data_IF_973522256445
#
_entry.id   IF_973522256445
#
_cell.length_a   1.000
_cell.length_b   1.000
_cell.length_c   1.000
_cell.angle_alpha   90.00
_cell.angle_beta   90.00
_cell.angle_gamma   90.00
#
_symmetry.space_group_name_H-M   'P 1'
#
loop_
_entity.id
_entity.type
_entity.pdbx_description
1 polymer ?
#
# COMPACT_ATOMS: atom_id res chain seq x y z
N UNK A 1 -0.61 6.81 14.45
CA UNK A 1 -0.43 8.12 13.77
C UNK A 1 -1.78 8.97 14.16
N UNK A 2 -1.54 10.06 14.42
CA UNK A 2 -2.47 11.09 14.50
C UNK A 2 -3.37 11.32 13.35
N UNK A 3 -4.11 11.47 13.22
CA UNK A 3 -4.74 12.28 11.63
C UNK A 3 -4.95 13.27 11.84
N UNK A 4 -5.03 14.62 11.25
CA UNK A 4 -5.42 15.75 11.29
C UNK A 4 -6.45 16.10 11.14
N UNK A 5 -7.72 16.73 11.90
CA UNK A 5 -8.86 16.72 11.59
C UNK A 5 -9.39 17.88 10.42
N UNK A 6 -8.56 18.83 9.92
CA UNK A 6 -8.31 19.99 9.02
C UNK A 6 -6.96 20.85 8.80
N UNK A 7 -6.87 21.29 7.95
CA UNK A 7 -8.46 21.39 6.53
C UNK A 7 -7.68 20.32 6.00
N UNK A 8 -8.73 20.08 5.33
CA UNK A 8 -8.89 19.49 3.97
C UNK A 8 -8.73 19.85 2.42
N UNK A 9 -7.57 19.70 1.87
CA UNK A 9 -7.25 20.11 1.00
C UNK A 9 -8.12 19.68 -0.13
N UNK A 10 -8.07 18.00 -0.54
CA UNK A 10 -8.99 17.90 -2.12
C UNK A 10 -9.80 17.05 -1.11
N UNK A 11 -11.43 17.51 -2.05
CA UNK A 11 -11.94 16.05 -1.54
C UNK A 11 -12.52 15.91 -3.27
N UNK A 12 -12.50 14.63 -3.52
CA UNK A 12 -13.15 14.04 -4.63
C UNK A 12 -14.14 13.23 -4.42
N UNK A 13 -15.40 13.66 -3.90
CA UNK A 13 -16.34 12.68 -3.68
C UNK A 13 -16.62 11.46 -4.93
N UNK A 14 -16.90 10.53 -4.88
CA UNK A 14 -17.75 8.95 -6.17
C UNK A 14 -19.10 9.88 -6.53
N UNK A 15 -19.09 9.90 -8.08
CA UNK A 15 -20.04 10.45 -8.67
C UNK A 15 -20.85 9.83 -8.51
N UNK A 16 -22.10 9.36 -7.53
CA UNK A 16 -22.70 8.53 -7.10
C UNK A 16 -24.09 9.54 -6.56
N UNK A 17 -25.28 8.81 -7.09
CA UNK A 17 -26.82 9.24 -6.08
C UNK A 17 -27.17 8.11 -5.22
N UNK A 18 -26.39 6.94 -4.86
CA UNK A 18 -26.88 5.48 -4.49
C UNK A 18 -25.41 5.43 -3.48
N UNK A 19 -26.03 4.40 -2.40
CA UNK A 19 -25.28 3.96 -1.60
C UNK A 19 -24.48 2.16 -1.95
N UNK A 20 -23.50 2.01 -0.81
CA UNK A 20 -22.25 2.51 -0.46
C UNK A 20 -21.81 3.67 -1.39
N UNK A 21 -21.11 4.83 -0.71
CA UNK A 21 -20.53 6.27 -1.28
C UNK A 21 -19.03 6.17 -0.84
N UNK A 22 -17.94 6.29 -1.64
CA UNK A 22 -16.57 6.36 -0.89
C UNK A 22 -16.05 7.97 -1.42
N UNK A 23 -15.60 8.49 -0.31
CA UNK A 23 -14.74 10.17 -0.52
C UNK A 23 -13.54 10.08 -0.30
N UNK A 24 -12.53 10.54 -1.94
CA UNK A 24 -11.08 10.52 -1.74
C UNK A 24 -10.98 11.53 -1.51
N UNK A 25 -10.05 11.86 -0.57
CA UNK A 25 -9.52 13.38 0.39
C UNK A 25 -7.67 13.21 0.73
N UNK A 26 -7.47 14.36 0.70
CA UNK A 26 -5.73 14.53 0.95
C UNK A 26 -6.36 15.63 2.48
N UNK A 27 -5.53 15.16 3.45
CA UNK A 27 -5.32 16.35 4.71
C UNK A 27 -4.09 16.31 4.68
N UNK A 28 -3.70 18.00 4.83
CA UNK A 28 -2.65 18.49 5.39
C UNK A 28 -2.46 19.64 6.39
N UNK A 29 -1.43 19.38 7.51
CA UNK A 29 -1.90 20.23 8.90
C UNK A 29 -1.42 21.50 8.12
N UNK A 30 -2.39 22.54 8.53
CA UNK A 30 -1.88 24.26 8.38
C UNK A 30 -1.23 24.78 9.55
N UNK A 31 -1.03 24.13 10.12
CA UNK A 31 0.14 24.65 11.39
C UNK A 31 1.06 23.96 11.40
N UNK A 32 1.59 22.45 10.48
CA UNK A 32 2.78 22.31 10.69
C UNK A 32 2.65 21.57 9.27
N UNK A 33 3.23 22.79 7.91
CA UNK A 33 3.76 22.50 6.63
C UNK A 33 4.50 21.31 6.48
N UNK A 34 5.54 21.19 7.22
CA UNK A 34 6.56 20.05 7.44
C UNK A 34 6.13 18.76 7.55
N UNK A 35 4.50 18.30 8.24
CA UNK A 35 4.00 17.63 8.84
C UNK A 35 3.87 16.55 7.40
N UNK A 36 4.03 15.38 6.62
CA UNK A 36 3.45 14.67 5.58
C UNK A 36 1.78 14.45 5.12
N UNK A 37 1.74 15.26 4.16
CA UNK A 37 -0.02 14.80 3.57
C UNK A 37 -0.36 13.48 3.66
N UNK A 38 -1.21 12.99 3.92
CA UNK A 38 -2.75 12.00 4.20
C UNK A 38 -3.71 12.03 2.72
N UNK A 39 -3.34 10.95 2.45
CA UNK A 39 -4.51 10.54 1.53
C UNK A 39 -5.28 9.25 2.28
N UNK A 40 -6.49 9.77 2.01
CA UNK A 40 -7.57 9.05 3.03
C UNK A 40 -8.71 8.60 2.15
N UNK A 41 -9.66 7.75 2.28
CA UNK A 41 -10.92 7.01 1.66
C UNK A 41 -11.93 7.18 2.90
N UNK A 42 -12.67 7.73 2.65
CA UNK A 42 -13.79 7.57 3.88
C UNK A 42 -15.22 6.82 2.91
N UNK A 43 -16.04 6.01 3.74
CA UNK A 43 -17.06 5.21 2.81
C UNK A 43 -17.79 5.51 4.05
N UNK A 44 -19.37 5.65 3.43
CA UNK A 44 -20.68 5.97 4.34
C UNK A 44 -21.43 4.38 3.13
N UNK A 45 -21.88 3.63 4.62
CA UNK A 45 -22.83 2.69 3.90
C UNK A 45 -24.66 2.88 3.93
N UNK A 46 -24.82 3.90 4.23
CA UNK A 46 -26.69 4.42 3.91
C UNK A 46 -26.24 5.84 4.55
N UNK A 47 -27.56 6.24 3.95
CA UNK A 47 -27.34 7.85 4.02
C UNK A 47 -27.46 8.46 5.66
N UNK A 48 -27.75 7.84 6.60
CA UNK A 48 -27.86 8.00 8.27
C UNK A 48 -26.17 7.40 8.81
N UNK A 49 -26.00 6.49 8.52
CA UNK A 49 -24.56 6.20 8.73
C UNK A 49 -23.23 7.03 9.23
N UNK A 50 -22.56 7.21 10.20
CA UNK A 50 -21.13 8.16 9.48
C UNK A 50 -20.46 7.52 8.56
N UNK A 51 -19.43 8.33 8.22
CA UNK A 51 -18.44 8.07 7.32
C UNK A 51 -17.32 7.29 7.74
N UNK A 52 -16.91 5.94 8.04
CA UNK A 52 -15.66 5.01 7.77
C UNK A 52 -14.57 5.43 7.02
N UNK A 53 -13.45 5.14 8.17
CA UNK A 53 -11.80 5.63 7.50
C UNK A 53 -11.80 4.23 6.87
N UNK A 54 -12.00 3.78 5.75
CA UNK A 54 -11.37 2.68 5.15
C UNK A 54 -9.73 2.64 4.57
N UNK A 55 -9.43 3.50 4.25
CA UNK A 55 -7.52 3.89 3.77
C UNK A 55 -7.04 5.13 4.43
N UNK A 56 -5.83 5.20 5.28
CA UNK A 56 -4.97 5.80 5.40
C UNK A 56 -3.47 5.49 4.37
N UNK A 57 -3.14 6.58 3.54
CA UNK A 57 -1.91 6.48 3.12
C UNK A 57 -1.22 8.03 3.49
N UNK A 58 0.56 7.46 3.73
CA UNK A 58 1.61 8.56 3.87
C UNK A 58 1.25 8.99 2.11
N UNK A 59 1.31 10.61 1.69
CA UNK A 59 2.02 10.36 0.68
C UNK A 59 3.19 11.04 0.38
N UNK A 60 4.27 10.64 -0.64
CA UNK A 60 5.31 10.40 -0.96
C UNK A 60 5.60 12.31 -0.78
N UNK A 61 6.66 12.06 -0.17
CA UNK A 61 6.94 13.76 -0.19
C UNK A 61 7.33 14.52 -1.68
N UNK A 62 6.81 15.83 -1.89
CA UNK A 62 6.73 16.49 -2.97
C UNK A 62 5.96 15.80 -4.00
N UNK A 63 5.01 14.40 -3.84
CA UNK A 63 4.31 13.70 -4.96
C UNK A 63 3.18 14.86 -5.80
N UNK A 64 3.12 14.76 -6.97
CA UNK A 64 2.40 15.17 -7.69
C UNK A 64 1.25 14.17 -8.09
N UNK A 65 -0.10 14.89 -7.64
CA UNK A 65 -1.36 14.03 -7.58
C UNK A 65 -1.64 14.17 -9.46
N UNK A 66 -2.14 13.24 -10.06
CA UNK A 66 -3.09 13.53 -11.17
C UNK A 66 -3.88 14.47 -10.88
N UNK A 67 -4.62 14.95 -12.66
CA UNK A 67 -5.72 15.87 -12.81
C UNK A 67 -6.66 14.97 -11.90
N UNK A 68 -7.34 15.23 -10.59
CA UNK A 68 -8.76 14.94 -10.08
C UNK A 68 -9.95 15.65 -10.01
N UNK A 69 -11.16 14.99 -10.92
CA UNK A 69 -12.10 15.45 -10.88
C UNK A 69 -12.67 16.61 -9.78
N UNK A 70 -12.90 17.43 -10.32
CA UNK A 70 -13.54 18.75 -9.49
C UNK A 70 -14.93 18.19 -8.40
N UNK A 71 -14.94 18.38 -7.19
CA UNK A 71 -15.76 18.19 -6.23
C UNK A 71 -17.78 18.01 -6.45
N UNK A 72 -17.61 18.97 -7.39
CA UNK A 72 -19.07 19.40 -7.93
C UNK A 72 -19.71 17.90 -9.24
N UNK A 73 -18.54 17.86 -9.76
CA UNK A 73 -18.62 16.48 -11.02
C UNK A 73 -18.40 15.14 -9.93
N UNK A 74 -17.48 15.40 -8.68
CA UNK A 74 -17.30 14.06 -8.51
C UNK A 74 -16.70 12.95 -9.61
N UNK A 75 -16.31 11.72 -9.16
CA UNK A 75 -15.56 11.18 -9.74
C UNK A 75 -16.14 9.32 -10.43
N UNK A 76 -15.76 9.40 -11.24
CA UNK A 76 -16.58 7.51 -11.09
C UNK A 76 -15.34 6.65 -11.00
N UNK A 77 -16.24 5.86 -10.05
CA UNK A 77 -15.33 4.61 -9.16
C UNK A 77 -15.50 3.34 -10.34
N UNK A 78 -14.62 3.07 -10.02
CA UNK A 78 -13.83 1.70 -11.44
C UNK A 78 -14.25 0.33 -10.25
N UNK A 79 -14.79 -0.75 -11.01
CA UNK A 79 -14.49 -1.81 -10.41
C UNK A 79 -13.30 -2.53 -10.49
N UNK A 80 -13.21 -3.32 -9.50
CA UNK A 80 -11.67 -4.13 -9.50
C UNK A 80 -11.21 -4.71 -11.04
N UNK A 81 -12.15 -4.99 -11.37
CA UNK A 81 -12.25 -5.77 -13.13
C UNK A 81 -12.24 -5.09 -13.66
N UNK A 82 -12.39 -3.78 -13.47
CA UNK A 82 -12.62 -3.07 -14.63
C UNK A 82 -11.29 -2.76 -15.83
N UNK A 83 -11.99 -2.72 -16.99
CA UNK A 83 -11.08 -2.81 -18.61
C UNK A 83 -11.07 -1.30 -18.81
N UNK A 84 -11.27 -0.33 -18.11
CA UNK A 84 -11.61 1.03 -18.48
C UNK A 84 -10.25 1.92 -18.85
N UNK A 85 -9.22 1.50 -17.79
CA UNK A 85 -7.51 1.62 -17.72
C UNK A 85 -6.77 1.02 -18.28
N UNK A 86 -5.16 1.50 -18.00
CA UNK A 86 -4.89 0.22 -18.98
C UNK A 86 -4.12 -0.96 -17.93
N UNK A 87 -4.10 -1.25 -17.48
CA UNK A 87 -4.72 -2.35 -16.51
C UNK A 87 -5.25 -2.46 -15.69
N UNK A 88 -6.41 -3.40 -15.44
CA UNK A 88 -7.33 -3.21 -14.07
C UNK A 88 -7.23 -2.84 -12.93
N UNK A 89 -7.68 -2.25 -11.99
CA UNK A 89 -7.24 -2.27 -9.88
C UNK A 89 -6.53 -3.30 -9.84
N UNK A 90 -7.29 -4.47 -10.32
CA UNK A 90 -6.77 -5.93 -9.26
C UNK A 90 -5.20 -5.76 -9.62
N UNK A 91 -5.23 -5.69 -10.94
CA UNK A 91 -3.70 -6.12 -11.90
C UNK A 91 -3.21 -5.35 -11.36
N UNK A 92 -3.28 -4.08 -10.60
CA UNK A 92 -2.21 -3.26 -10.14
C UNK A 92 -1.71 -4.08 -8.85
N UNK A 93 -2.58 -4.51 -8.03
CA UNK A 93 -1.82 -4.98 -7.09
C UNK A 93 -1.09 -6.51 -7.32
N UNK A 94 -1.55 -7.21 -7.91
CA UNK A 94 -1.03 -8.78 -8.03
C UNK A 94 0.43 -8.08 -9.61
N UNK A 95 0.23 -7.11 -10.23
CA UNK A 95 1.55 -6.88 -11.08
C UNK A 95 2.78 -6.52 -10.14
N UNK A 96 2.60 -5.17 -9.41
CA UNK A 96 3.35 -4.58 -8.13
C UNK A 96 3.86 -5.57 -7.29
N UNK A 97 2.51 -6.59 -7.09
CA UNK A 97 3.68 -7.45 -5.90
C UNK A 97 4.63 -8.20 -6.21
N UNK A 98 4.11 -9.07 -7.57
CA UNK A 98 5.00 -9.68 -8.32
C UNK A 98 6.87 -8.38 -8.70
N UNK A 99 6.29 -7.23 -8.79
CA UNK A 99 7.68 -6.52 -8.91
C UNK A 99 8.35 -6.16 -7.47
N UNK A 100 7.63 -6.29 -6.84
CA UNK A 100 8.30 -6.27 -5.44
C UNK A 100 9.00 -7.60 -5.05
N UNK A 101 8.82 -8.75 -5.44
CA UNK A 101 9.11 -9.92 -5.15
C UNK A 101 10.19 -10.34 -6.32
N UNK A 102 10.42 -9.72 -7.24
CA UNK A 102 11.03 -10.25 -8.76
C UNK A 102 11.84 -9.42 -9.20
N UNK A 103 12.08 -8.23 -8.61
CA UNK A 103 12.25 -6.68 -8.58
C UNK A 103 12.09 -6.76 -10.41
N UNK A 104 13.41 -6.37 -10.93
CA UNK A 104 13.94 -6.16 -12.42
C UNK A 104 13.42 -7.43 -13.51
N UNK A 105 13.75 -8.92 -12.76
CA UNK A 105 12.92 -9.69 -13.48
C UNK A 105 11.83 -10.37 -13.23
N UNK A 106 11.26 -9.47 -12.72
CA UNK A 106 9.15 -9.34 -12.76
C UNK A 106 9.02 -8.75 -14.58
N UNK A 107 8.43 -9.65 -14.65
CA UNK A 107 8.10 -9.75 -16.71
C UNK A 107 7.13 -8.15 -16.63
N UNK A 108 6.45 -7.60 -15.30
CA UNK A 108 5.46 -6.59 -14.99
C UNK A 108 6.15 -5.35 -14.80
N UNK A 109 7.87 -5.37 -14.50
CA UNK A 109 8.82 -4.35 -14.01
C UNK A 109 8.53 -2.70 -14.57
N UNK A 110 8.02 -2.84 -16.00
CA UNK A 110 8.45 -1.92 -17.10
C UNK A 110 6.84 -1.21 -17.34
N UNK A 111 6.01 -1.81 -16.41
CA UNK A 111 4.74 -1.23 -15.81
C UNK A 111 4.38 0.43 -15.23
N UNK A 112 5.80 -0.02 -13.90
CA UNK A 112 5.54 1.15 -12.85
C UNK A 112 7.13 1.64 -13.33
N UNK A 113 7.01 2.95 -12.36
CA UNK A 113 7.58 4.19 -12.39
C UNK A 113 9.09 3.57 -10.81
N UNK A 114 9.93 2.80 -11.09
CA UNK A 114 10.61 2.69 -9.99
C UNK A 114 11.52 2.77 -9.76
N UNK A 115 12.06 3.85 -10.36
CA UNK A 115 13.15 4.59 -10.03
C UNK A 115 12.68 5.81 -8.75
N UNK A 116 12.03 6.44 -9.00
CA UNK A 116 11.11 7.65 -7.38
C UNK A 116 10.53 6.89 -6.93
N UNK A 117 10.28 5.29 -7.06
CA UNK A 117 9.47 4.10 -6.39
C UNK A 117 9.78 4.17 -4.55
N UNK A 118 9.27 5.41 -3.97
CA UNK A 118 9.60 5.00 -2.38
C UNK A 118 9.06 3.47 -1.58
N UNK A 119 8.27 2.94 -1.53
CA UNK A 119 8.07 1.95 -1.90
C UNK A 119 8.97 0.63 -1.83
N UNK A 120 9.17 0.70 -3.25
CA UNK A 120 9.72 -0.39 -4.03
C UNK A 120 11.16 -0.19 -3.70
N UNK A 121 11.88 1.42 -3.20
CA UNK A 121 12.98 1.21 -2.69
C UNK A 121 12.87 0.66 -1.05
N UNK A 122 12.20 1.05 -0.55
CA UNK A 122 12.20 0.58 0.97
C UNK A 122 11.75 -1.24 1.06
N UNK A 123 10.83 -2.03 0.18
CA UNK A 123 10.62 -3.39 0.69
C UNK A 123 11.19 -4.50 -0.45
N UNK A 124 11.78 -3.71 -1.59
CA UNK A 124 11.98 -4.37 -3.06
C UNK A 124 13.76 -5.20 -2.71
N UNK A 125 13.41 -5.87 -3.83
CA UNK A 125 14.82 -6.96 -3.68
C UNK A 125 16.42 -6.65 -2.95
N UNK A 126 16.52 -5.43 -3.16
CA UNK A 126 17.79 -4.55 -3.02
C UNK A 126 17.87 -3.92 -1.71
N UNK A 127 16.39 -3.96 -1.26
CA UNK A 127 16.33 -3.29 0.22
C UNK A 127 16.18 -5.15 1.14
N UNK A 128 15.74 -5.79 0.51
CA UNK A 128 15.50 -7.24 1.12
C UNK A 128 16.65 -7.62 1.58
N UNK A 129 17.63 -7.30 0.37
CA UNK A 129 19.35 -7.95 0.53
C UNK A 129 20.50 -7.37 1.51
N UNK A 130 19.46 -5.99 1.33
CA UNK A 130 20.87 -5.20 2.67
C UNK A 130 19.88 -5.62 4.24
N UNK A 131 18.38 -6.11 4.26
CA UNK A 131 17.98 -6.29 5.80
C UNK A 131 18.92 -7.49 5.66
N UNK A 132 18.63 -8.83 4.59
CA UNK A 132 19.22 -10.22 4.91
C UNK A 132 20.74 -9.83 5.88
N UNK A 133 21.82 -8.92 4.89
CA UNK A 133 22.99 -9.09 5.05
C UNK A 133 23.38 -8.29 7.00
N UNK A 134 21.85 -7.60 7.76
CA UNK A 134 21.97 -6.99 8.56
C UNK A 134 21.97 -8.15 9.50
N UNK A 135 21.58 -9.07 9.26
CA UNK A 135 21.44 -10.07 10.23
C UNK A 135 22.41 -11.55 10.35
N UNK A 136 23.40 -11.52 9.03
CA UNK A 136 24.16 -11.67 9.54
C UNK A 136 24.41 -13.06 8.87
N UNK A 137 25.20 -14.09 9.01
CA UNK A 137 25.25 -15.88 8.17
C UNK A 137 24.41 -16.69 8.90
N UNK A 138 23.73 -16.38 10.55
CA UNK A 138 23.38 -17.34 11.39
C UNK A 138 21.74 -17.30 11.23
N UNK A 139 21.36 -16.28 10.44
CA UNK A 139 19.69 -16.02 10.61
C UNK A 139 19.45 -15.89 9.19
N UNK A 140 18.44 -16.57 8.39
CA UNK A 140 18.04 -16.54 7.02
C UNK A 140 16.36 -15.84 7.60
N UNK A 141 16.23 -14.95 6.07
CA UNK A 141 15.35 -14.42 6.14
C UNK A 141 14.62 -14.22 4.76
N UNK A 142 13.30 -14.40 4.61
CA UNK A 142 12.37 -14.52 3.47
C UNK A 142 11.51 -14.21 3.66
N UNK A 143 10.96 -13.33 2.46
CA UNK A 143 9.88 -12.23 2.12
C UNK A 143 9.20 -12.57 1.11
N UNK A 144 7.72 -12.74 1.47
CA UNK A 144 6.79 -12.96 0.07
C UNK A 144 5.64 -11.68 0.39
N UNK A 145 5.85 -10.99 -0.58
CA UNK A 145 4.47 -10.10 -1.35
C UNK A 145 3.58 -10.70 -2.23
N UNK A 146 2.09 -10.13 -1.68
CA UNK A 146 0.96 -10.89 -2.00
C UNK A 146 -0.25 -9.80 -2.21
N UNK A 147 -1.02 -9.51 -3.21
CA UNK A 147 -1.99 -9.02 -3.25
C UNK A 147 -3.00 -9.93 -1.92
N UNK A 148 -4.11 -8.64 -1.44
CA UNK A 148 -4.93 -9.05 -0.67
C UNK A 148 -6.58 -9.13 -0.63
N UNK A 149 -7.19 -10.01 -0.41
CA UNK A 149 -8.53 -10.14 -0.10
C UNK A 149 -9.29 -8.60 -0.37
N UNK A 150 -9.01 -7.77 0.49
CA UNK A 150 -9.37 -6.38 0.83
C UNK A 150 -9.79 -5.26 0.03
N UNK A 151 -11.33 -4.85 0.01
CA UNK A 151 -11.59 -3.69 -0.68
C UNK A 151 -10.81 -2.95 -1.71
N UNK A 152 -10.61 -2.93 -3.20
CA UNK A 152 -9.85 -2.39 -3.78
C UNK A 152 -11.07 -0.67 -3.84
N UNK A 153 -10.11 0.01 -3.90
CA UNK A 153 -10.92 1.56 -4.36
C UNK A 153 -10.68 2.47 -5.45
N UNK A 154 -10.78 2.37 -6.47
CA UNK A 154 -10.39 2.76 -7.35
C UNK A 154 -11.34 3.96 -8.12
N UNK A 155 -10.36 5.46 -8.75
CA UNK A 155 -11.48 6.11 -9.18
C UNK A 155 -10.49 6.59 -10.42
N UNK A 156 -11.63 7.05 -11.16
CA UNK A 156 -11.03 7.53 -12.71
C UNK A 156 -10.91 9.37 -12.17
N UNK A 157 -9.44 9.52 -13.20
CA UNK A 157 -8.80 10.67 -12.94
C UNK A 157 -10.02 11.72 -14.07
N UNK A 158 -9.10 12.72 -14.02
CA UNK A 158 -9.64 13.73 -15.05
C UNK A 158 -9.62 13.99 -16.77
N UNK A 159 -8.18 13.36 -16.78
CA UNK A 159 -7.64 12.67 -17.97
C UNK A 159 -7.70 10.65 -18.56
N UNK A 160 -8.45 10.40 -17.91
CA UNK A 160 -8.95 9.03 -18.30
C UNK A 160 -8.10 7.65 -17.55
N UNK A 161 -6.64 8.40 -16.67
CA UNK A 161 -6.57 6.95 -16.11
C UNK A 161 -6.88 7.41 -14.68
N UNK A 162 -6.28 6.37 -14.11
CA UNK A 162 -7.18 6.29 -12.33
C UNK A 162 -6.26 6.55 -11.00
N UNK A 163 -6.90 6.61 -10.03
CA UNK A 163 -5.90 6.25 -8.87
C UNK A 163 -6.56 4.93 -8.18
N UNK A 164 -5.82 4.43 -7.74
CA UNK A 164 -6.48 2.99 -7.50
C UNK A 164 -5.71 2.90 -5.81
N UNK A 165 -6.33 2.25 -4.85
CA UNK A 165 -5.78 2.29 -3.32
C UNK A 165 -6.43 0.40 -3.27
N UNK A 166 -5.42 -0.10 -2.10
CA UNK A 166 -5.34 -1.76 -2.53
C UNK A 166 -4.32 -1.83 -1.20
N UNK A 167 -4.83 -2.72 -0.74
CA UNK A 167 -3.71 -3.33 0.18
C UNK A 167 -3.36 -4.55 -0.27
N UNK A 168 -1.55 -4.27 -0.02
CA UNK A 168 -0.84 -5.68 -0.39
C UNK A 168 0.13 -6.25 0.82
N UNK A 169 0.18 -8.13 0.86
CA UNK A 169 0.29 -8.24 2.35
C UNK A 169 2.22 -8.60 2.09
N UNK A 170 2.64 -8.31 3.04
CA UNK A 170 4.08 -8.80 2.99
C UNK A 170 4.08 -9.98 3.82
N UNK A 171 4.74 -11.08 3.76
CA UNK A 171 5.09 -12.18 5.16
C UNK A 171 6.53 -12.43 4.87
N UNK A 172 7.11 -11.80 6.42
CA UNK A 172 8.49 -11.76 6.62
C UNK A 172 9.03 -13.33 7.37
N UNK A 173 9.67 -14.09 6.92
CA UNK A 173 9.99 -15.34 7.68
C UNK A 173 10.98 -15.29 8.17
N UNK A 174 11.17 -15.36 9.19
CA UNK A 174 12.66 -15.44 9.74
C UNK A 174 13.28 -16.40 10.32
N UNK A 175 14.22 -17.24 10.22
CA UNK A 175 14.36 -18.68 10.38
C UNK A 175 16.37 -18.22 10.68
N UNK A 176 16.59 -19.74 12.19
CA UNK A 176 17.84 -20.14 12.12
C UNK A 176 18.34 -20.74 10.95
N UNK A 177 19.57 -20.13 10.44
CA UNK A 177 20.34 -21.62 9.61
C UNK A 177 20.95 -22.58 10.24
N UNK A 178 21.49 -22.84 11.94
CA UNK A 178 22.16 -23.32 12.07
C UNK A 178 21.15 -24.88 12.62
N UNK A 179 21.21 -25.88 12.70
CA UNK A 179 20.51 -26.64 13.74
C UNK A 179 20.70 -26.73 15.07
N UNK A 180 19.89 -26.45 16.09
CA UNK A 180 19.94 -26.51 17.38
C UNK A 180 20.24 -24.82 17.48
N UNK A 181 20.02 -23.95 16.75
CA UNK A 181 20.35 -22.33 17.01
C UNK A 181 18.11 -21.83 17.23
N UNK A 182 18.67 -20.74 17.90
CA UNK A 182 17.15 -20.12 18.25
C UNK A 182 17.36 -18.86 17.76
N UNK A 183 16.26 -17.82 17.50
CA UNK A 183 15.69 -16.60 17.12
C UNK A 183 15.15 -16.57 18.01
N UNK A 184 15.97 -14.95 18.86
CA UNK A 184 15.30 -14.24 19.50
C UNK A 184 13.92 -13.43 18.84
N UNK A 185 12.66 -13.17 19.96
CA UNK A 185 11.89 -12.42 19.07
C UNK A 185 12.20 -10.91 19.36
N UNK A 186 11.71 -10.42 18.34
CA UNK A 186 12.08 -8.34 18.72
C UNK A 186 10.42 -8.50 19.88
N UNK A 187 10.36 -7.06 20.37
CA UNK A 187 10.10 -6.85 21.36
C UNK A 187 8.32 -6.88 20.34
N UNK A 188 7.81 -6.53 19.97
CA UNK A 188 6.74 -6.35 18.71
C UNK A 188 6.31 -7.97 18.23
N UNK A 189 7.06 -8.92 18.21
CA UNK A 189 6.94 -10.52 17.64
C UNK A 189 6.06 -10.76 18.89
N UNK A 190 7.26 -10.56 20.34
CA UNK A 190 6.92 -10.98 21.08
C UNK A 190 5.35 -10.48 21.70
N UNK A 191 5.43 -9.56 21.71
CA UNK A 191 3.94 -8.69 22.33
C UNK A 191 2.71 -9.55 21.84
N UNK A 192 2.77 -10.23 20.20
CA UNK A 192 1.77 -10.69 19.55
C UNK A 192 1.82 -11.99 19.71
N UNK A 193 2.92 -13.12 19.46
CA UNK A 193 3.03 -14.22 19.82
C UNK A 193 3.26 -15.00 21.12
N UNK A 194 3.60 -13.95 22.30
CA UNK A 194 4.21 -14.72 23.66
C UNK A 194 5.69 -15.21 23.78
N UNK A 195 5.92 -15.65 22.58
CA UNK A 195 7.05 -16.71 22.88
C UNK A 195 8.37 -15.51 22.66
N UNK A 196 9.30 -15.92 23.63
CA UNK A 196 10.68 -15.24 23.99
C UNK A 196 11.91 -15.88 22.74
N UNK A 197 11.63 -16.82 22.18
CA UNK A 197 12.30 -17.21 21.20
C UNK A 197 11.87 -18.71 20.74
N UNK A 198 12.32 -19.15 19.67
CA UNK A 198 11.90 -20.43 19.02
C UNK A 198 12.97 -20.59 17.62
N UNK A 199 13.23 -22.12 17.54
CA UNK A 199 14.33 -22.76 17.05
C UNK A 199 13.97 -23.11 15.76
N UNK A 200 12.77 -22.69 15.69
CA UNK A 200 12.03 -22.79 13.86
C UNK A 200 12.17 -21.59 13.25
N UNK A 201 12.01 -20.49 14.12
CA UNK A 201 11.88 -19.14 13.33
C UNK A 201 10.12 -18.16 13.26
N UNK A 202 9.56 -17.37 13.16
CA UNK A 202 8.80 -16.75 13.03
C UNK A 202 8.47 -16.30 11.81
N UNK A 203 6.85 -16.20 11.41
CA UNK A 203 6.46 -15.42 10.61
C UNK A 203 5.88 -14.25 11.08
N UNK A 204 6.01 -12.80 10.42
CA UNK A 204 5.56 -11.54 10.64
C UNK A 204 4.85 -11.22 9.17
N UNK A 205 3.55 -11.09 9.43
CA UNK A 205 2.34 -10.52 8.48
C UNK A 205 2.53 -9.22 8.98
N UNK A 206 2.45 -8.06 7.61
CA UNK A 206 2.42 -7.03 7.49
C UNK A 206 1.17 -6.41 6.65
N UNK A 207 0.57 -5.33 7.01
CA UNK A 207 -0.29 -4.90 5.55
C UNK A 207 0.26 -3.65 4.99
N UNK A 208 0.30 -3.77 3.83
CA UNK A 208 1.06 -2.40 3.52
C UNK A 208 -0.29 -1.82 2.34
N UNK A 209 -0.84 -0.72 2.83
CA UNK A 209 -2.07 0.37 1.88
C UNK A 209 -1.22 1.29 1.39
N UNK A 210 -1.46 0.93 -0.26
CA UNK A 210 -0.96 1.67 -1.17
C UNK A 210 -1.50 2.72 -1.94
N UNK A 211 -1.41 3.78 -2.21
CA UNK A 211 -2.11 4.34 -3.29
C UNK A 211 -1.37 4.64 -4.66
N UNK A 212 -1.80 3.94 -5.76
CA UNK A 212 -1.04 3.99 -7.20
C UNK A 212 -1.89 5.07 -8.00
N UNK A 213 -1.26 5.90 -8.75
CA UNK A 213 -1.84 6.16 -10.04
C UNK A 213 -1.46 5.14 -11.50
N UNK A 214 -2.47 5.43 -11.86
CA UNK A 214 -2.44 4.46 -13.32
C UNK A 214 -2.74 5.24 -14.34
N UNK A 215 -2.06 5.66 -15.25
CA UNK A 215 -2.27 6.46 -16.37
C UNK A 215 -2.78 5.66 -17.37
N UNK A 216 -3.40 7.17 -18.07
CA UNK A 216 -4.81 6.28 -19.07
C UNK A 216 -4.07 5.56 -20.23
N UNK A 217 -4.96 4.74 -20.84
CA UNK A 217 -4.43 3.79 -22.42
C UNK A 217 -3.43 4.72 -23.54
N UNK A 218 -2.51 4.50 -23.79
CA UNK A 218 -1.72 5.09 -24.85
C UNK A 218 -0.84 5.98 -23.56
N UNK A 219 -0.55 6.17 -22.83
CA UNK A 219 0.33 6.95 -22.10
C UNK A 219 1.59 6.20 -22.25
N UNK A 220 2.27 6.71 -22.48
CA UNK A 220 3.87 6.14 -21.94
C UNK A 220 4.44 6.14 -20.72
N UNK A 221 3.69 7.11 -19.27
CA UNK A 221 4.02 7.26 -18.42
C UNK A 221 3.86 5.85 -17.82
N UNK A 222 5.09 5.27 -16.69
CA UNK A 222 4.95 4.33 -15.78
C UNK A 222 3.94 4.24 -14.50
N UNK A 223 3.14 3.42 -14.08
CA UNK A 223 2.54 3.70 -12.70
C UNK A 223 3.34 3.98 -11.66
N UNK A 224 2.60 4.71 -10.52
CA UNK A 224 3.32 5.47 -9.82
C UNK A 224 2.77 5.16 -8.38
N UNK A 225 3.74 4.86 -7.45
CA UNK A 225 3.63 4.86 -6.30
C UNK A 225 2.94 6.60 -5.68
N UNK A 226 2.04 6.89 -5.09
CA UNK A 226 1.54 8.17 -5.02
C UNK A 226 1.64 8.17 -2.65
N UNK A 227 1.70 7.15 -2.35
CA UNK A 227 1.77 6.74 -0.96
C UNK A 227 1.24 6.02 -0.39
N UNK A 228 1.84 5.67 0.88
CA UNK A 228 1.64 3.77 1.29
C UNK A 228 1.54 4.54 3.12
N UNK A 229 1.08 3.29 3.36
CA UNK A 229 1.38 2.83 4.89
C UNK A 229 1.43 1.78 5.26
N UNK A 230 2.07 1.20 6.48
CA UNK A 230 2.57 -0.19 6.63
C UNK A 230 1.97 -0.55 8.44
N UNK A 231 1.19 -1.34 8.14
CA UNK A 231 0.72 -2.02 9.38
C UNK A 231 0.82 -3.20 9.59
N UNK A 232 1.64 -3.92 10.88
CA UNK A 232 1.85 -5.22 11.62
C UNK A 232 0.98 -5.26 11.74
N UNK A 233 0.39 -6.63 11.09
CA UNK A 233 -0.82 -7.38 11.46
C UNK A 233 -0.87 -8.90 12.34
N UNK A 234 0.44 -9.30 12.21
CA UNK A 234 0.45 -10.30 13.25
C UNK A 234 1.94 -10.75 13.32
N UNK A 235 2.21 -11.95 14.12
CA UNK A 235 3.37 -12.49 13.83
C UNK A 235 2.65 -14.49 14.42
N UNK A 236 3.37 -15.39 14.44
CA UNK A 236 3.04 -16.48 14.92
C UNK A 236 4.66 -17.51 14.60
N UNK A 237 5.10 -18.08 15.65
CA UNK A 237 5.70 -19.02 15.21
C UNK A 237 5.75 -19.83 14.18
N UNK A 238 6.67 -19.90 13.18
CA UNK A 238 6.95 -21.42 12.23
C UNK A 238 6.65 -22.45 12.56
N UNK A 239 5.91 -23.60 11.71
CA UNK A 239 5.33 -24.66 12.17
C UNK A 239 6.10 -25.55 11.82
#
# INVERSE_FOLDING_TARGET
MAIPSSPIRLVMPQQTKTWPRSVFGVIQDEADLESPSLGVVLRQQDPRSRYHLTYVVVLNPQVTLPDLPAADVGAAKLAPDSKLIRITPQEVLSHYSDVINNGAESVHSGEFALINDTLYSAIGPAAQQLRQESFGETVSVEWETSPTDRDIVAFSTANGGAIVLGTISEIETVSPRQSGATINSSTAVRALTSVSQSSRGFDVESHIQTLWYVPPVGSEEGIRVLGFTYSLMGAREVE
#
